data_IF_634283070367
#
_entry.id   IF_634283070367
#
_cell.length_a   1.000
_cell.length_b   1.000
_cell.length_c   1.000
_cell.angle_alpha   90.00
_cell.angle_beta   90.00
_cell.angle_gamma   90.00
#
_symmetry.space_group_name_H-M   'P 1'
#
loop_
_entity.id
_entity.type
_entity.pdbx_description
1 polymer ?
#
# COMPACT_ATOMS: atom_id res chain seq x y z
N UNK A 1 13.04 12.93 -7.70
CA UNK A 1 11.98 14.26 -7.25
C UNK A 1 11.01 13.99 -6.51
N UNK A 2 10.87 14.70 -5.68
CA UNK A 2 8.95 14.40 -5.04
C UNK A 2 7.93 14.51 -5.83
N UNK A 3 6.77 14.13 -6.18
CA UNK A 3 5.54 14.48 -7.36
C UNK A 3 5.58 15.94 -6.89
N UNK A 4 5.56 16.94 -5.73
CA UNK A 4 5.29 17.84 -5.40
C UNK A 4 6.41 18.81 -5.96
N UNK A 5 7.37 18.37 -6.63
CA UNK A 5 8.58 19.28 -6.79
C UNK A 5 8.69 19.21 -8.76
N UNK A 6 7.81 17.87 -9.10
CA UNK A 6 7.68 17.93 -10.35
C UNK A 6 6.66 19.00 -11.01
N UNK A 7 5.42 18.78 -10.07
CA UNK A 7 4.32 19.68 -10.62
C UNK A 7 4.24 21.10 -10.66
N UNK A 8 5.90 21.53 -9.97
CA UNK A 8 6.13 22.85 -9.55
C UNK A 8 6.33 23.58 -10.71
N UNK A 9 7.02 22.88 -11.75
CA UNK A 9 7.93 23.15 -12.20
C UNK A 9 6.48 23.62 -14.02
N UNK A 10 6.34 24.80 -13.49
CA UNK A 10 5.47 25.65 -14.62
C UNK A 10 6.69 26.55 -15.73
N UNK A 11 7.11 25.85 -16.61
CA UNK A 11 7.66 26.14 -17.89
C UNK A 11 7.13 25.79 -19.32
N UNK A 12 7.10 27.20 -20.27
CA UNK A 12 6.79 26.28 -21.56
C UNK A 12 7.56 25.55 -21.93
N UNK A 13 8.89 25.47 -21.46
CA UNK A 13 9.77 24.61 -22.27
C UNK A 13 9.79 22.93 -22.08
N UNK A 14 9.07 22.83 -20.59
CA UNK A 14 8.88 21.34 -19.87
C UNK A 14 7.89 21.14 -20.05
N UNK A 15 7.56 19.53 -20.27
CA UNK A 15 6.47 19.12 -19.84
C UNK A 15 6.32 17.79 -18.80
N UNK A 16 5.75 17.60 -17.98
CA UNK A 16 5.77 16.60 -16.86
C UNK A 16 5.16 15.09 -17.46
N UNK A 17 5.98 14.43 -17.36
CA UNK A 17 5.57 13.24 -17.62
C UNK A 17 5.08 11.63 -16.36
N UNK A 18 4.05 11.13 -15.99
CA UNK A 18 3.72 10.25 -14.96
C UNK A 18 3.38 8.68 -15.33
N UNK A 19 4.60 7.99 -14.46
CA UNK A 19 4.46 6.32 -14.59
C UNK A 19 4.06 5.88 -13.90
N UNK A 20 3.34 4.84 -13.62
CA UNK A 20 2.68 4.23 -12.42
C UNK A 20 4.43 3.15 -12.21
N UNK A 21 4.37 3.05 -11.16
CA UNK A 21 5.44 2.15 -10.65
C UNK A 21 4.75 0.82 -9.45
N UNK A 22 5.87 -0.06 -9.92
CA UNK A 22 5.23 -1.57 -9.52
C UNK A 22 5.52 -1.69 -7.49
N UNK A 23 5.14 -0.55 -7.01
CA UNK A 23 5.38 -0.33 -5.85
C UNK A 23 3.85 0.50 -5.68
N UNK A 24 3.45 -0.03 -3.70
CA UNK A 24 2.17 0.28 -3.31
C UNK A 24 2.32 0.37 -2.17
N UNK A 25 2.02 1.45 -1.89
CA UNK A 25 1.46 2.16 -0.34
C UNK A 25 0.29 1.74 0.55
N UNK A 26 0.56 0.86 1.78
CA UNK A 26 -0.16 -0.02 2.39
C UNK A 26 -0.29 0.96 3.96
N UNK A 27 -1.73 0.55 5.04
CA UNK A 27 -1.28 0.56 6.09
C UNK A 27 -1.16 -1.04 6.38
N UNK A 28 0.12 -1.25 7.02
CA UNK A 28 -0.29 -2.82 7.50
C UNK A 28 -0.84 -3.03 8.97
N UNK A 29 -2.17 -4.04 8.86
CA UNK A 29 -2.25 -3.98 10.69
C UNK A 29 -1.66 -5.06 10.87
N UNK A 30 -0.92 -5.11 11.95
CA UNK A 30 0.00 -6.02 12.90
C UNK A 30 -0.69 -7.15 13.38
N UNK A 31 -0.85 -7.94 12.41
CA UNK A 31 -1.68 -9.34 13.65
C UNK A 31 -1.60 -9.55 14.84
N UNK A 32 -0.25 -9.59 15.06
CA UNK A 32 -0.01 -9.96 16.69
C UNK A 32 -0.54 -8.65 17.76
N UNK A 33 -0.80 -7.76 17.24
CA UNK A 33 -1.31 -6.59 17.93
C UNK A 33 -2.33 -6.79 18.61
N UNK A 34 -2.33 -7.05 19.62
CA UNK A 34 -3.37 -6.84 21.13
C UNK A 34 -4.39 -5.78 20.14
N UNK A 35 -4.69 -5.13 20.06
CA UNK A 35 -5.77 -4.75 19.35
C UNK A 35 -6.01 -4.95 17.91
N UNK A 36 -5.47 -5.31 17.53
CA UNK A 36 -5.66 -5.66 16.04
C UNK A 36 -5.19 -7.37 15.59
N UNK A 37 -5.27 -7.75 16.29
CA UNK A 37 -4.84 -9.67 16.42
C UNK A 37 -6.77 -10.15 15.95
N UNK A 38 -7.44 -9.65 16.14
CA UNK A 38 -9.48 -9.97 16.24
C UNK A 38 -9.64 -9.35 14.13
N UNK A 39 -9.58 -10.17 13.23
CA UNK A 39 -10.03 -10.16 12.00
C UNK A 39 -11.09 -9.35 11.74
N UNK A 40 -11.97 -9.14 12.80
CA UNK A 40 -13.27 -8.47 12.81
C UNK A 40 -13.12 -7.18 12.90
N UNK A 41 -12.08 -6.70 13.48
CA UNK A 41 -11.34 -5.43 14.03
C UNK A 41 -11.13 -4.73 13.01
N UNK A 42 -9.96 -5.77 12.34
CA UNK A 42 -9.28 -4.77 11.47
C UNK A 42 -10.16 -4.60 9.78
N UNK A 43 -11.22 -5.51 9.53
CA UNK A 43 -12.12 -5.58 9.12
C UNK A 43 -12.95 -3.90 8.93
N UNK A 44 -13.32 -3.48 9.79
CA UNK A 44 -14.11 -2.24 10.94
C UNK A 44 -13.34 -0.99 10.50
N UNK A 45 -11.85 -1.34 10.76
CA UNK A 45 -11.37 -0.22 10.38
C UNK A 45 -10.65 0.32 8.96
N UNK A 46 -11.17 -0.79 7.83
CA UNK A 46 -11.05 -1.28 6.17
C UNK A 46 -12.47 -0.29 6.03
N UNK A 47 -13.64 -0.90 6.31
CA UNK A 47 -14.73 -0.31 6.23
C UNK A 47 -14.58 0.99 6.91
N UNK A 48 -14.18 1.14 7.67
CA UNK A 48 -14.23 3.01 7.91
C UNK A 48 -13.11 3.95 7.47
N UNK A 49 -12.06 3.50 5.95
CA UNK A 49 -11.51 3.70 5.41
C UNK A 49 -11.81 4.47 4.50
N UNK A 50 -12.25 5.55 3.98
CA UNK A 50 -12.16 5.82 2.32
C UNK A 50 -11.08 6.45 1.68
N UNK A 51 -10.51 5.27 0.85
CA UNK A 51 -8.74 5.15 0.16
C UNK A 51 -8.88 6.17 -1.10
N UNK A 52 -10.58 6.58 -1.73
CA UNK A 52 -10.19 8.04 -2.36
C UNK A 52 -10.22 8.72 -1.68
N UNK A 53 -10.43 8.90 -0.69
CA UNK A 53 -10.38 10.47 -0.08
C UNK A 53 -8.72 10.57 0.57
N UNK A 54 -8.11 9.57 1.23
CA UNK A 54 -6.69 9.36 1.07
C UNK A 54 -5.97 10.03 0.46
N UNK A 55 -6.34 9.11 -1.27
CA UNK A 55 -5.55 9.40 -2.57
C UNK A 55 -5.60 11.08 -2.61
N UNK A 56 -6.97 11.67 -2.93
CA UNK A 56 -6.86 13.02 -3.08
C UNK A 56 -5.90 13.89 -2.08
N UNK A 57 -6.02 13.42 -0.36
CA UNK A 57 -4.78 14.47 -0.13
C UNK A 57 -3.44 13.85 -0.42
N UNK A 58 -3.27 13.03 -1.13
CA UNK A 58 -1.92 13.05 -1.39
C UNK A 58 -1.58 13.57 -2.76
N UNK A 59 -2.34 13.64 -3.39
CA UNK A 59 -2.24 14.18 -4.54
C UNK A 59 -2.97 13.21 -6.07
N UNK A 60 -2.80 14.47 -7.12
CA UNK A 60 -4.05 13.50 -8.47
C UNK A 60 -2.96 12.60 -8.99
N UNK A 61 -1.51 12.41 -8.91
CA UNK A 61 -0.85 11.41 -9.50
C UNK A 61 -0.79 9.90 -8.96
N UNK A 62 -1.67 9.49 -7.93
CA UNK A 62 -1.38 8.03 -7.53
C UNK A 62 -2.21 7.79 -8.01
N UNK A 63 -2.65 6.18 -8.37
CA UNK A 63 -3.21 5.53 -8.93
C UNK A 63 -3.76 4.37 -7.63
N UNK A 64 -5.14 3.93 -8.14
CA UNK A 64 -6.21 3.03 -6.82
C UNK A 64 -5.22 1.83 -6.73
N UNK A 65 -5.26 1.48 -5.14
CA UNK A 65 -4.17 -0.03 -4.99
C UNK A 65 -5.12 -0.21 -3.89
N UNK A 66 -6.07 -1.81 -4.25
CA UNK A 66 -6.81 -2.14 -3.20
C UNK A 66 -6.42 -3.83 -2.73
N UNK A 67 -5.41 -4.42 -3.47
CA UNK A 67 -5.06 -5.55 -3.36
C UNK A 67 -3.11 -5.18 -2.89
N UNK A 68 -3.18 -7.23 -2.38
CA UNK A 68 -2.05 -7.49 -2.41
C UNK A 68 -0.94 -7.24 -3.48
N UNK A 69 -1.47 -7.41 -4.46
CA UNK A 69 -0.82 -7.25 -5.97
C UNK A 69 -2.06 -6.56 -6.96
N UNK A 70 -0.44 -5.68 -8.12
CA UNK A 70 -1.38 -5.03 -9.18
C UNK A 70 -2.00 -5.75 -10.11
N UNK A 71 -3.03 -5.07 -11.23
CA UNK A 71 -3.84 -5.22 -11.88
C UNK A 71 -3.08 -5.65 -12.82
N UNK A 72 -1.72 -4.77 -13.17
CA UNK A 72 -0.80 -5.02 -14.50
C UNK A 72 -0.08 -6.30 -14.39
N UNK A 73 0.08 -6.52 -13.35
CA UNK A 73 1.06 -8.05 -12.76
C UNK A 73 -0.45 -9.72 -13.11
N UNK A 74 -1.24 -9.10 -13.24
CA UNK A 74 -2.36 -10.35 -13.82
C UNK A 74 -3.51 -9.97 -15.25
N UNK A 75 -3.66 -11.10 -15.57
CA UNK A 75 -4.60 -10.55 -16.92
C UNK A 75 -6.14 -10.45 -16.25
N UNK A 76 -6.49 -11.47 -15.57
CA UNK A 76 -7.27 -11.87 -14.94
C UNK A 76 -8.33 -10.27 -13.85
N UNK A 77 -9.44 -10.04 -14.14
CA UNK A 77 -9.56 -9.15 -13.09
C UNK A 77 -9.42 -8.98 -11.65
N UNK A 78 -8.66 -8.45 -10.95
CA UNK A 78 -8.58 -8.73 -9.58
C UNK A 78 -10.08 -8.03 -8.76
N UNK A 79 -10.32 -8.81 -8.35
CA UNK A 79 -11.38 -8.28 -6.65
C UNK A 79 -11.34 -7.02 -6.18
N UNK A 80 -12.29 -6.93 -5.83
CA UNK A 80 -12.40 -5.17 -5.04
C UNK A 80 -12.31 -4.78 -3.92
N UNK A 81 -11.49 -4.25 -3.45
CA UNK A 81 -11.97 -3.74 -1.64
C UNK A 81 -13.42 -3.40 -1.21
N UNK A 82 -14.02 -3.45 -0.07
CA UNK A 82 -15.35 -3.61 -0.05
C UNK A 82 -15.66 -1.71 0.50
N UNK A 83 -16.47 -1.07 -0.14
CA UNK A 83 -16.84 -0.05 -0.12
C UNK A 83 -16.62 0.98 1.29
N UNK A 84 -16.55 2.14 1.62
CA UNK A 84 -16.37 2.91 2.77
C UNK A 84 -18.07 2.68 3.52
N UNK A 85 -18.05 2.37 4.44
CA UNK A 85 -19.03 2.15 5.14
C UNK A 85 -18.95 1.95 6.86
N UNK A 86 -19.68 3.69 7.20
CA UNK A 86 -19.45 3.30 9.07
C UNK A 86 -20.20 2.30 9.75
N UNK A 87 -21.58 1.92 8.97
CA UNK A 87 -22.37 1.14 9.85
C UNK A 87 -21.72 -0.40 9.89
N UNK A 88 -21.25 -0.67 8.66
CA UNK A 88 -20.88 -1.92 8.86
C UNK A 88 -19.66 -2.11 9.40
N UNK A 89 -18.55 -1.30 10.07
CA UNK A 89 -17.44 -1.16 10.74
C UNK A 89 -18.20 -1.03 12.27
N UNK A 90 -18.90 -0.62 13.01
CA UNK A 90 -19.60 0.01 14.23
C UNK A 90 -20.49 -1.85 13.93
N UNK A 91 -21.28 -2.18 12.86
CA UNK A 91 -21.32 -4.16 12.99
C UNK A 91 -20.47 -4.89 13.79
N UNK A 92 -19.09 -5.05 12.92
CA UNK A 92 -18.29 -5.86 12.83
C UNK A 92 -17.52 -5.71 14.61
N UNK A 93 -16.96 -4.32 14.83
CA UNK A 93 -17.00 -4.17 16.28
C UNK A 93 -17.81 -4.61 17.26
N UNK A 94 -18.85 -4.63 17.05
CA UNK A 94 -20.13 -4.86 18.17
C UNK A 94 -19.95 -6.77 18.28
N UNK A 95 -19.34 -7.15 17.14
CA UNK A 95 -19.52 -8.44 16.84
C UNK A 95 -18.01 -9.22 17.28
N UNK A 96 -17.34 -8.37 17.26
CA UNK A 96 -15.68 -8.13 17.85
C UNK A 96 -16.04 -8.44 19.48
N UNK A 97 -17.05 -7.84 20.22
CA UNK A 97 -16.81 -7.91 21.67
C UNK A 97 -16.78 -6.47 22.04
N UNK A 98 -16.59 -5.15 21.21
CA UNK A 98 -16.59 -3.78 21.61
C UNK A 98 -17.78 -3.35 22.36
N UNK A 99 -17.69 -2.72 23.19
CA UNK A 99 -19.03 -1.77 23.89
C UNK A 99 -19.14 -0.63 22.89
N UNK A 100 -19.67 0.37 22.70
CA UNK A 100 -19.80 1.79 22.37
C UNK A 100 -20.45 2.85 23.33
N UNK A 101 -19.43 3.47 23.92
CA UNK A 101 -19.79 4.09 24.88
C UNK A 101 -19.35 5.92 25.12
N UNK A 102 -19.52 6.54 25.28
CA UNK A 102 -19.69 7.86 25.25
C UNK A 102 -18.78 8.49 24.46
N UNK A 103 -19.00 7.89 22.92
CA UNK A 103 -18.03 8.31 21.75
C UNK A 103 -16.83 7.52 21.13
N UNK A 104 -16.91 6.86 22.32
CA UNK A 104 -15.68 5.35 21.97
C UNK A 104 -15.65 4.06 22.09
N UNK A 105 -14.99 3.24 21.58
CA UNK A 105 -15.58 1.95 21.59
C UNK A 105 -14.22 0.90 22.85
N UNK A 106 -14.71 0.70 23.76
CA UNK A 106 -14.43 -0.30 25.03
C UNK A 106 -14.17 -1.37 24.50
N UNK A 107 -13.04 -2.12 25.06
CA UNK A 107 -12.75 -3.32 25.10
C UNK A 107 -13.26 -4.24 26.53
N UNK A 108 -13.18 -5.42 26.41
CA UNK A 108 -13.69 -6.30 27.64
C UNK A 108 -12.79 -5.87 29.20
N UNK A 109 -11.53 -5.34 28.56
CA UNK A 109 -10.95 -4.55 29.66
C UNK A 109 -10.92 -3.32 30.30
N UNK A 110 -12.15 -2.51 29.42
CA UNK A 110 -12.35 -0.76 29.97
C UNK A 110 -11.53 -0.16 28.53
N UNK A 111 -10.73 -0.64 27.98
CA UNK A 111 -9.46 -0.11 27.85
C UNK A 111 -10.12 0.49 26.03
N UNK A 112 -9.73 2.01 25.70
CA UNK A 112 -9.98 2.32 23.90
C UNK A 112 -9.90 2.16 23.31
N UNK A 113 -10.59 1.61 22.56
CA UNK A 113 -9.72 1.11 20.75
C UNK A 113 -9.22 2.48 20.63
N UNK A 114 -7.63 2.58 20.34
CA UNK A 114 -7.01 3.31 20.10
C UNK A 114 -5.88 2.14 19.20
N UNK A 115 -5.12 3.11 18.02
CA UNK A 115 -4.11 2.41 17.23
C UNK A 115 -3.48 3.45 17.05
N UNK A 116 -1.71 2.77 17.32
CA UNK A 116 -0.56 3.50 16.72
C UNK A 116 -0.20 3.31 15.54
N UNK A 117 -0.42 4.09 14.75
CA UNK A 117 0.37 4.05 13.64
C UNK A 117 1.80 4.73 13.25
N UNK A 118 2.81 3.64 13.48
CA UNK A 118 3.62 4.10 13.03
C UNK A 118 4.65 4.09 11.61
N UNK A 119 5.42 5.20 11.00
CA UNK A 119 6.02 5.48 9.98
C UNK A 119 7.41 6.22 10.28
N UNK A 120 7.88 6.23 8.68
CA UNK A 120 8.97 6.94 9.21
C UNK A 120 9.05 8.48 8.56
N UNK A 121 9.86 9.20 9.44
CA UNK A 121 10.48 10.90 9.26
C UNK A 121 10.21 11.45 7.44
N UNK A 122 10.00 12.55 7.82
CA UNK A 122 10.41 13.23 6.30
C UNK A 122 9.60 12.97 5.08
N UNK A 123 8.61 12.19 5.37
CA UNK A 123 7.31 12.14 3.78
C UNK A 123 5.99 12.89 4.63
N UNK A 124 6.24 14.24 4.24
CA UNK A 124 5.00 14.67 4.19
C UNK A 124 3.43 14.22 3.89
N UNK A 125 3.46 13.33 2.87
CA UNK A 125 2.25 12.79 2.55
C UNK A 125 2.25 11.84 3.33
N UNK A 126 3.29 11.05 4.23
CA UNK A 126 2.33 10.09 5.22
C UNK A 126 1.91 11.13 6.67
N UNK A 127 2.31 11.44 6.83
CA UNK A 127 1.44 12.60 7.90
C UNK A 127 0.34 12.98 7.37
N UNK A 128 -0.23 13.45 6.07
CA UNK A 128 -1.29 13.63 5.56
C UNK A 128 -2.16 12.65 5.17
N UNK A 129 -1.90 11.39 5.10
CA UNK A 129 -2.33 10.09 5.06
C UNK A 129 -3.00 9.63 6.84
N UNK A 130 -2.07 9.99 7.91
CA UNK A 130 -2.50 9.61 9.25
C UNK A 130 -3.29 10.98 9.72
N UNK A 131 -3.09 11.95 9.03
CA UNK A 131 -4.16 12.88 9.85
C UNK A 131 -5.43 12.52 8.87
N UNK A 132 -5.69 12.40 7.93
CA UNK A 132 -6.79 11.54 6.78
C UNK A 132 -7.60 10.53 8.17
N UNK A 133 -6.92 9.63 8.28
CA UNK A 133 -7.46 8.36 8.85
C UNK A 133 -7.47 8.51 10.09
N UNK A 134 -7.03 9.89 11.04
CA UNK A 134 -7.52 10.40 12.37
C UNK A 134 -8.75 10.93 11.54
N UNK A 135 -9.33 11.71 11.26
CA UNK A 135 -10.48 12.60 11.22
C UNK A 135 -11.54 11.27 10.39
N UNK A 136 -10.99 9.92 10.04
CA UNK A 136 -12.23 9.61 9.21
C UNK A 136 -12.18 8.27 10.86
N UNK A 137 -11.64 7.61 11.20
CA UNK A 137 -11.95 6.66 12.53
C UNK A 137 -12.52 7.36 13.56
N UNK A 138 -12.04 8.71 13.90
CA UNK A 138 -12.64 9.58 15.19
C UNK A 138 -14.47 9.34 14.61
N UNK A 139 -14.47 9.64 13.54
CA UNK A 139 -16.03 8.98 12.74
C UNK A 139 -16.58 7.83 13.60
N UNK A 140 -16.07 7.16 13.85
CA UNK A 140 -15.72 5.42 13.34
C UNK A 140 -15.72 5.27 15.56
N UNK A 141 -15.26 6.62 16.37
CA UNK A 141 -14.88 6.07 17.33
C UNK A 141 -13.87 5.54 17.49
N UNK A 142 -12.73 5.91 16.94
CA UNK A 142 -11.31 5.13 17.42
C UNK A 142 -10.54 6.13 17.08
N UNK A 143 -9.18 6.14 18.58
CA UNK A 143 -8.45 6.48 18.51
C UNK A 143 -7.32 6.56 17.60
N UNK A 144 -6.58 7.45 16.26
CA UNK A 144 -5.35 7.37 15.94
C UNK A 144 -4.29 8.01 16.95
N UNK A 145 -2.92 7.54 16.97
CA UNK A 145 -1.50 7.86 17.59
C UNK A 145 -0.31 7.85 16.18
N UNK A 146 -0.30 8.78 16.01
CA UNK A 146 1.24 9.00 14.91
C UNK A 146 2.48 8.80 15.55
N UNK A 147 2.75 7.85 15.13
CA UNK A 147 4.30 7.73 16.22
C UNK A 147 5.18 7.62 14.61
N UNK A 148 6.00 8.55 14.85
CA UNK A 148 7.29 9.03 13.82
C UNK A 148 8.29 8.76 13.76
N UNK A 149 9.32 8.03 13.41
CA UNK A 149 10.47 7.35 13.48
C UNK A 149 11.46 8.35 12.91
N UNK A 150 12.15 9.21 13.62
CA UNK A 150 13.30 10.11 12.96
C UNK A 150 14.08 9.04 11.86
N UNK A 151 14.37 8.71 10.57
CA UNK A 151 15.76 8.25 10.06
C UNK A 151 16.65 8.95 9.50
N UNK A 152 16.93 10.33 9.74
CA UNK A 152 17.85 11.06 9.51
C UNK A 152 19.10 10.95 10.45
N UNK A 153 18.81 9.96 11.60
CA UNK A 153 20.06 9.27 12.24
C UNK A 153 21.01 8.59 11.98
N UNK A 154 22.10 8.61 11.91
CA UNK A 154 23.33 7.21 11.45
C UNK A 154 23.10 6.32 12.71
N UNK A 155 22.62 6.30 14.03
CA UNK A 155 23.13 5.35 14.93
C UNK A 155 21.65 4.81 15.15
N UNK A 156 20.45 4.88 14.45
CA UNK A 156 19.64 3.95 14.40
C UNK A 156 18.77 3.81 13.57
N UNK A 157 18.82 2.77 12.78
CA UNK A 157 18.50 2.31 11.22
C UNK A 157 16.41 2.24 11.52
N UNK A 158 15.82 2.48 10.81
CA UNK A 158 14.47 2.19 10.99
C UNK A 158 14.12 0.57 10.99
N UNK A 159 15.07 0.07 10.37
CA UNK A 159 15.05 -1.58 9.90
C UNK A 159 15.13 -2.14 11.31
N UNK A 160 15.93 -1.67 11.95
CA UNK A 160 16.71 -2.01 13.22
C UNK A 160 15.12 -1.82 14.65
N UNK A 161 14.94 -0.41 14.63
CA UNK A 161 13.91 0.08 15.37
C UNK A 161 12.35 -0.43 15.22
N UNK A 162 12.13 -0.53 14.27
CA UNK A 162 10.68 -1.12 13.42
C UNK A 162 10.28 -2.07 13.22
N UNK A 163 11.07 -2.88 12.06
CA UNK A 163 10.84 -3.37 11.11
C UNK A 163 10.99 -4.51 11.38
N UNK A 164 12.16 -4.80 12.15
CA UNK A 164 12.59 -6.19 12.70
C UNK A 164 11.61 -6.41 14.29
N UNK A 165 11.86 -5.44 15.60
CA UNK A 165 10.65 -5.78 17.00
C UNK A 165 9.40 -5.82 15.77
N UNK A 166 9.03 -5.23 15.06
CA UNK A 166 7.50 -4.81 15.07
C UNK A 166 6.69 -4.66 15.90
N UNK A 167 7.18 -3.54 16.96
CA UNK A 167 6.29 -3.21 17.95
C UNK A 167 5.60 -1.84 17.34
N UNK A 168 4.60 -2.47 16.89
CA UNK A 168 3.44 -1.45 16.12
C UNK A 168 1.98 -1.82 16.29
N UNK A 169 1.11 -1.63 16.14
CA UNK A 169 -0.77 -1.61 16.23
C UNK A 169 -0.76 -1.61 14.57
N UNK A 170 -0.09 -0.50 13.74
CA UNK A 170 -0.38 -0.43 12.46
C UNK A 170 1.10 0.17 11.98
N UNK A 171 1.67 0.11 10.31
CA UNK A 171 2.72 0.41 9.54
C UNK A 171 2.21 0.89 8.73
N UNK A 172 2.53 2.23 8.08
CA UNK A 172 2.26 2.60 6.92
C UNK A 172 3.89 2.84 6.16
N UNK A 173 3.54 2.09 5.53
CA UNK A 173 4.38 1.96 4.28
C UNK A 173 4.41 1.43 3.08
N UNK A 174 5.50 1.46 1.98
CA UNK A 174 5.64 1.51 0.62
C UNK A 174 6.37 -0.08 0.23
N UNK A 175 5.30 -1.25 -0.23
CA UNK A 175 6.18 -2.06 -1.02
C UNK A 175 6.27 -2.21 -2.06
N UNK A 176 7.62 -2.81 -1.96
CA UNK A 176 7.77 -3.10 -3.90
C UNK A 176 7.77 -4.58 -4.34
N UNK A 177 6.39 -4.18 -5.43
CA UNK A 177 6.08 -5.32 -5.55
C UNK A 177 6.55 -6.12 -6.57
N UNK A 178 7.29 -5.07 -7.50
CA UNK A 178 7.79 -5.89 -8.66
C UNK A 178 6.97 -6.13 -9.99
N UNK A 179 7.23 -6.84 -11.11
CA UNK A 179 6.77 -6.66 -11.87
C UNK A 179 5.88 -8.18 -12.04
N UNK A 180 6.23 -9.17 -11.44
CA UNK A 180 5.33 -10.40 -10.78
C UNK A 180 4.56 -10.14 -9.77
N UNK A 181 3.32 -11.09 -9.70
CA UNK A 181 2.39 -11.42 -9.14
C UNK A 181 3.31 -12.05 -7.53
N UNK A 182 4.39 -12.57 -7.30
CA UNK A 182 4.80 -13.68 -6.27
C UNK A 182 5.27 -12.66 -5.28
N UNK A 183 3.73 -12.50 -4.15
CA UNK A 183 4.50 -10.99 -3.07
C UNK A 183 4.56 -11.96 -1.90
N UNK A 184 5.12 -13.63 -2.47
CA UNK A 184 5.63 -14.60 -1.19
C UNK A 184 5.93 -13.60 0.33
N UNK A 185 6.78 -12.68 0.07
CA UNK A 185 7.97 -12.50 0.72
C UNK A 185 7.18 -11.47 2.28
N UNK A 186 5.84 -10.75 1.46
CA UNK A 186 4.91 -9.60 2.06
C UNK A 186 3.77 -10.11 3.10
N UNK A 187 3.62 -11.53 2.29
CA UNK A 187 2.37 -12.16 3.11
C UNK A 187 2.10 -13.42 3.79
N UNK A 188 3.21 -14.25 3.22
CA UNK A 188 3.64 -16.40 3.69
C UNK A 188 3.83 -15.81 5.26
N UNK A 189 3.55 -17.14 6.02
CA UNK A 189 3.75 -16.60 7.41
C UNK A 189 4.93 -16.91 7.99
N UNK A 190 5.53 -17.91 6.93
CA UNK A 190 7.08 -17.95 7.47
C UNK A 190 8.31 -16.75 7.45
N UNK A 191 7.35 -15.57 6.55
CA UNK A 191 8.10 -14.49 6.53
C UNK A 191 7.68 -13.58 7.70
N UNK A 192 6.84 -14.20 8.49
CA UNK A 192 6.65 -13.14 9.74
C UNK A 192 7.68 -13.71 10.82
N UNK A 193 8.39 -13.81 10.46
CA UNK A 193 9.86 -13.48 11.17
C UNK A 193 10.67 -12.13 11.14
N UNK A 194 11.39 -11.91 12.46
CA UNK A 194 12.51 -10.52 12.18
C UNK A 194 13.41 -10.76 10.97
N UNK A 195 13.76 -11.27 10.23
CA UNK A 195 14.55 -11.50 9.45
C UNK A 195 13.98 -11.37 7.87
N UNK A 196 12.01 -11.55 7.98
CA UNK A 196 10.91 -11.62 7.28
C UNK A 196 10.51 -10.31 7.04
N UNK A 197 9.69 -10.02 5.32
CA UNK A 197 9.21 -9.18 5.32
C UNK A 197 7.70 -9.07 5.33
N UNK A 198 7.44 -10.34 5.89
CA UNK A 198 5.62 -10.31 6.38
C UNK A 198 5.72 -9.09 7.66
N UNK A 199 5.64 -7.79 7.21
CA UNK A 199 5.21 -7.20 8.26
C UNK A 199 4.26 -6.46 8.74
N UNK A 200 2.79 -7.11 8.55
CA UNK A 200 1.69 -7.41 9.24
C UNK A 200 1.58 -8.43 10.08
N UNK A 201 2.86 -9.23 10.22
CA UNK A 201 2.60 -10.47 10.74
C UNK A 201 1.23 -11.44 10.32
N UNK A 202 0.88 -11.50 9.36
CA UNK A 202 -0.03 -12.42 8.72
C UNK A 202 0.07 -13.55 8.89
N UNK A 203 -0.81 -14.65 8.86
CA UNK A 203 -0.58 -15.90 9.10
C UNK A 203 -1.82 -16.61 8.69
N UNK A 204 -2.27 -17.14 7.82
CA UNK A 204 -3.53 -17.89 6.87
C UNK A 204 -2.82 -19.15 6.59
N UNK A 205 -3.28 -20.37 6.98
CA UNK A 205 -2.59 -21.41 6.23
C UNK A 205 -3.14 -21.49 4.68
N UNK A 206 -4.18 -21.30 4.34
CA UNK A 206 -4.99 -20.90 3.01
C UNK A 206 -4.01 -20.00 2.39
N UNK A 207 -3.86 -19.01 2.59
CA UNK A 207 -2.84 -18.19 1.78
C UNK A 207 -1.46 -18.52 1.15
N UNK A 208 -1.10 -19.51 2.26
CA UNK A 208 0.07 -19.56 2.67
C UNK A 208 0.28 -20.76 1.31
N UNK A 209 -0.45 -21.12 1.16
CA UNK A 209 -1.13 -23.11 0.31
C UNK A 209 -1.17 -22.25 -1.18
N UNK A 210 -1.97 -21.04 -1.48
CA UNK A 210 -2.50 -20.49 -2.44
C UNK A 210 -1.05 -19.08 -3.03
N UNK A 211 -0.24 -18.71 -2.17
CA UNK A 211 1.17 -18.43 -2.79
C UNK A 211 2.06 -19.19 -3.30
N UNK A 212 2.51 -20.18 -2.35
CA UNK A 212 3.58 -21.40 -2.58
C UNK A 212 2.91 -22.58 -3.83
N UNK A 213 1.24 -22.44 -4.20
CA UNK A 213 0.42 -23.12 -5.69
C UNK A 213 0.79 -21.44 -6.91
N UNK A 214 1.05 -20.49 -6.02
CA UNK A 214 1.16 -19.66 -7.69
C UNK A 214 2.33 -19.27 -8.00
N UNK A 215 3.47 -19.26 -7.37
CA UNK A 215 4.96 -19.42 -7.20
C UNK A 215 5.08 -20.67 -8.17
N UNK A 216 4.92 -22.02 -7.85
CA UNK A 216 5.32 -22.75 -8.29
C UNK A 216 4.43 -23.24 -9.68
N UNK A 217 3.92 -22.51 -10.26
CA UNK A 217 3.11 -23.18 -11.83
C UNK A 217 3.35 -22.24 -12.69
N UNK A 218 3.49 -23.04 -13.76
CA UNK A 218 4.24 -22.47 -15.14
C UNK A 218 3.02 -21.73 -15.74
N UNK A 219 1.55 -22.72 -16.10
CA UNK A 219 0.50 -22.58 -16.55
C UNK A 219 0.12 -21.11 -15.73
N UNK A 220 -0.12 -19.98 -16.70
CA UNK A 220 -0.46 -18.49 -16.49
C UNK A 220 -2.19 -18.51 -15.76
N UNK A 221 -2.99 -19.25 -16.31
CA UNK A 221 -4.20 -19.68 -16.14
C UNK A 221 -4.15 -20.16 -14.52
N UNK A 222 -3.88 -21.14 -14.11
CA UNK A 222 -3.73 -22.02 -12.71
C UNK A 222 -2.60 -20.81 -11.75
N UNK A 223 -1.77 -20.52 -12.41
CA UNK A 223 -0.74 -19.46 -11.40
C UNK A 223 -2.06 -18.24 -11.21
N UNK A 224 -2.40 -17.38 -12.05
CA UNK A 224 -4.19 -16.61 -12.06
C UNK A 224 -4.89 -16.72 -10.76
N UNK A 225 -5.35 -18.07 -11.05
CA UNK A 225 -6.45 -18.21 -10.38
C UNK A 225 -5.95 -18.74 -8.63
N UNK A 226 -4.47 -19.09 -8.29
CA UNK A 226 -3.98 -19.05 -7.60
C UNK A 226 -3.99 -17.90 -6.36
N UNK A 227 -3.64 -16.65 -7.29
CA UNK A 227 -3.41 -15.26 -7.00
C UNK A 227 -4.53 -14.67 -6.33
N UNK A 228 -5.68 -14.96 -7.51
CA UNK A 228 -7.03 -14.63 -7.17
C UNK A 228 -7.64 -15.15 -5.94
N UNK A 229 -7.69 -16.69 -5.34
CA UNK A 229 -8.19 -16.75 -4.54
C UNK A 229 -7.16 -16.29 -3.37
N UNK A 230 -5.72 -16.03 -2.97
CA UNK A 230 -4.95 -15.38 -2.30
C UNK A 230 -5.70 -14.07 -2.28
N UNK A 231 -6.20 -13.29 -3.00
CA UNK A 231 -6.50 -11.90 -3.16
C UNK A 231 -7.69 -11.50 -2.33
N UNK A 232 -8.61 -13.52 -2.40
CA UNK A 232 -9.98 -12.35 -1.96
C UNK A 232 -9.87 -13.15 -0.50
N UNK A 233 -8.91 -14.03 0.20
CA UNK A 233 -8.33 -14.21 1.44
C UNK A 233 -8.21 -13.29 2.24
N UNK A 234 -7.19 -12.75 1.61
CA UNK A 234 -6.13 -11.92 1.95
C UNK A 234 -6.98 -10.10 2.40
N UNK A 235 -8.41 -10.14 1.48
CA UNK A 235 -9.55 -8.85 1.54
C UNK A 235 -10.34 -9.72 2.32
N UNK A 236 -10.51 -10.57 2.85
CA UNK A 236 -11.27 -11.23 3.62
C UNK A 236 -11.13 -10.96 5.36
N UNK A 237 -9.60 -11.19 5.27
CA UNK A 237 -8.71 -11.45 7.30
C UNK A 237 -8.09 -10.00 6.92
N UNK A 238 -8.27 -8.73 5.97
CA UNK A 238 -7.80 -7.62 6.15
C UNK A 238 -6.38 -7.40 7.08
N UNK A 239 -5.80 -8.04 6.39
CA UNK A 239 -4.11 -7.98 6.98
C UNK A 239 -3.69 -6.10 6.33
N UNK A 240 -4.30 -5.69 5.48
CA UNK A 240 -3.56 -4.14 5.54
C UNK A 240 -4.62 -3.67 4.23
N UNK A 241 -4.34 -2.65 4.57
CA UNK A 241 -5.22 -1.52 3.88
C UNK A 241 -4.54 -1.15 2.58
N UNK A 242 -4.75 -1.22 1.57
CA UNK A 242 -3.95 -0.33 0.34
C UNK A 242 -4.87 0.82 0.23
N UNK A 243 -3.83 1.53 0.36
CA UNK A 243 -3.70 3.14 -0.47
C UNK A 243 -3.82 3.57 -1.39
N UNK A 244 -2.17 3.13 -2.70
CA UNK A 244 -2.72 3.59 -3.67
C UNK A 244 -1.20 3.66 -3.92
N UNK A 245 -1.17 2.82 -5.51
CA UNK A 245 -0.09 3.06 -6.23
C UNK A 245 1.13 3.66 -6.52
N UNK A 246 2.31 3.85 -6.32
CA UNK A 246 3.33 4.86 -6.35
C UNK A 246 3.35 5.51 -8.36
N UNK A 247 3.55 6.37 -8.25
CA UNK A 247 3.83 7.29 -9.11
C UNK A 247 5.36 7.66 -9.32
N UNK A 248 5.73 7.71 -10.70
CA UNK A 248 6.95 8.31 -11.23
C UNK A 248 7.35 9.51 -11.89
N UNK A 249 7.41 10.54 -11.49
CA UNK A 249 7.13 11.73 -12.01
C UNK A 249 8.63 12.10 -13.11
N UNK A 250 8.34 12.30 -14.03
CA UNK A 250 9.70 12.77 -15.19
C UNK A 250 9.00 14.21 -15.96
N UNK A 251 10.50 14.88 -15.47
CA UNK A 251 10.29 16.70 -16.40
C UNK A 251 11.46 16.08 -17.74
N UNK A 252 10.24 16.64 -18.86
CA UNK A 252 11.28 16.52 -19.91
C UNK A 252 11.15 17.69 -20.73
N UNK A 253 12.45 18.10 -21.92
CA UNK A 253 12.52 19.09 -22.16
C UNK A 253 11.12 18.61 -23.59
N UNK A 254 10.27 20.10 -24.02
CA UNK A 254 9.77 19.61 -25.03
C UNK A 254 9.62 19.42 -26.09
N UNK A 255 11.11 19.40 -26.61
CA UNK A 255 11.44 18.97 -27.61
C UNK A 255 12.52 17.43 -27.50
N UNK A 256 11.69 16.85 -26.49
CA UNK A 256 12.72 15.60 -26.68
C UNK A 256 11.19 14.33 -27.02
N UNK A 257 11.71 13.86 -27.84
CA UNK A 257 10.86 12.90 -28.47
C UNK A 257 11.43 11.38 -27.50
N UNK A 258 10.65 10.46 -26.97
CA UNK A 258 10.93 9.16 -26.45
C UNK A 258 9.63 8.07 -26.45
N UNK A 259 10.31 6.87 -26.36
CA UNK A 259 9.17 5.94 -26.55
C UNK A 259 8.39 5.62 -25.13
N UNK A 260 7.17 5.48 -24.80
CA UNK A 260 6.91 5.24 -23.33
C UNK A 260 6.86 4.13 -22.94
N UNK A 261 6.54 4.39 -22.15
CA UNK A 261 6.98 2.20 -21.53
C UNK A 261 5.92 2.03 -21.56
N UNK A 262 6.00 0.70 -22.03
CA UNK A 262 4.53 -0.17 -22.11
C UNK A 262 4.26 -0.88 -20.48
N UNK A 263 3.35 -0.23 -19.69
CA UNK A 263 2.87 -0.75 -18.42
C UNK A 263 3.46 0.13 -17.43
N UNK A 264 3.76 -0.46 -15.88
CA UNK A 264 4.28 -0.03 -14.75
C UNK A 264 6.10 -0.46 -14.78
N UNK A 265 6.71 0.65 -14.29
CA UNK A 265 8.18 0.15 -14.17
C UNK A 265 8.31 0.10 -12.68
N UNK A 266 9.70 -0.56 -12.70
CA UNK A 266 9.76 -1.45 -11.43
C UNK A 266 10.54 -0.29 -10.06
N UNK A 267 11.75 0.53 -11.14
CA UNK A 267 11.88 1.44 -10.80
C UNK A 267 12.26 3.13 -11.52
N UNK A 268 12.68 4.19 -10.97
CA UNK A 268 12.87 5.62 -11.87
C UNK A 268 13.90 4.97 -13.09
N UNK A 269 14.49 4.16 -12.67
CA UNK A 269 15.58 3.79 -13.62
C UNK A 269 15.34 3.33 -14.96
N UNK A 270 14.39 2.32 -14.78
CA UNK A 270 13.47 1.79 -15.97
C UNK A 270 13.31 2.60 -17.25
N UNK A 271 13.08 4.01 -16.85
CA UNK A 271 12.59 4.93 -18.16
C UNK A 271 13.46 5.11 -19.09
N UNK A 272 14.98 4.42 -18.81
CA UNK A 272 16.23 4.39 -19.67
C UNK A 272 16.57 3.42 -20.41
N UNK A 273 15.50 2.61 -20.42
CA UNK A 273 15.34 1.19 -20.95
C UNK A 273 15.50 1.13 -22.51
N UNK A 274 14.71 2.29 -22.55
CA UNK A 274 14.94 2.80 -24.33
C UNK A 274 15.51 3.98 -24.93
N UNK A 275 16.55 4.22 -23.98
CA UNK A 275 17.08 5.44 -24.29
C UNK A 275 17.62 5.58 -25.46
N UNK A 276 18.62 4.66 -26.31
CA UNK A 276 19.48 4.71 -26.99
C UNK A 276 18.22 4.96 -28.48
N UNK A 277 16.92 5.05 -28.43
CA UNK A 277 15.63 5.81 -29.11
C UNK A 277 15.31 7.10 -28.89
N UNK A 278 15.98 7.81 -28.11
CA UNK A 278 15.34 9.00 -27.62
C UNK A 278 16.15 9.91 -28.59
N UNK A 279 15.28 11.03 -28.87
CA UNK A 279 15.58 11.80 -29.73
C UNK A 279 15.04 12.93 -29.77
N UNK A 280 15.50 14.29 -30.13
CA UNK A 280 15.78 15.69 -30.04
C UNK A 280 15.61 16.38 -31.04
N UNK A 281 14.66 17.28 -31.29
CA UNK A 281 14.31 18.05 -32.83
C UNK A 281 13.76 17.31 -33.65
N UNK A 282 13.02 16.06 -33.75
CA UNK A 282 12.40 15.17 -34.54
C UNK A 282 11.16 15.08 -33.93
N UNK A 283 10.19 15.12 -35.06
CA UNK A 283 8.89 15.19 -34.87
C UNK A 283 8.01 14.05 -34.85
N UNK A 284 9.09 12.36 -34.91
CA UNK A 284 8.43 11.26 -34.21
C UNK A 284 9.73 10.41 -34.22
N UNK A 285 9.55 9.50 -33.22
CA UNK A 285 10.72 8.48 -33.06
C UNK A 285 10.24 6.84 -33.66
N UNK A 286 11.24 6.56 -34.36
CA UNK A 286 10.75 5.38 -34.60
C UNK A 286 10.82 4.32 -33.84
N UNK A 287 9.54 3.51 -34.07
CA UNK A 287 9.43 1.99 -32.99
C UNK A 287 10.31 1.38 -33.44
N UNK A 288 11.14 0.69 -32.73
CA UNK A 288 11.64 -0.76 -32.91
C UNK A 288 10.72 -1.67 -32.80
N UNK A 289 10.87 -2.45 -33.67
CA UNK A 289 9.72 -3.91 -33.45
C UNK A 289 9.70 -4.35 -32.38
#
# INVERSE_FOLDING_TARGET
MSLSAADNIKSKQYSTKHWLLNKGVYLLMNNRSQTLQDARVRQALRYATDTSSIRATVGDNVARLDTPILQSQIAQKLPAAPDYSLDKAKALLKEAGWTYNQGQWKGKDGRPLAVAVTTSSGRDEYKKIVDALKQQWSKLGVDVQLREIDTSSTTTSFVQSVLQPRDYDALLYELELGADPDVFAYWHSSQASASGYNFANYSNRTVDNDLVGGRSRTNSALRAAKYIQFVNQWLNDAPAIGLYQSVGSYVLNNGASIVEPRGSLNTMNDRYADVTTWSTGRASVYKTP
#
